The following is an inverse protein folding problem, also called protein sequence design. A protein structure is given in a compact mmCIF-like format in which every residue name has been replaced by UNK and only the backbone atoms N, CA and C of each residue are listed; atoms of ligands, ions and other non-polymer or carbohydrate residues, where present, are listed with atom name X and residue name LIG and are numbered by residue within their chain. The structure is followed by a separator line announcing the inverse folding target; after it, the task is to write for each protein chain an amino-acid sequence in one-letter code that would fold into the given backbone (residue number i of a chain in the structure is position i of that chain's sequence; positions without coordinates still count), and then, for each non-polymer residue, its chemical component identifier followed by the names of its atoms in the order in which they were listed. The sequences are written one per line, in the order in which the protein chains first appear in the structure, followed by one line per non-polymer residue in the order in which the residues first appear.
data_IF_476462047999
#
_entry.id   IF_476462047999
#
_cell.length_a   1.000
_cell.length_b   1.000
_cell.length_c   1.000
_cell.angle_alpha   90.00
_cell.angle_beta   90.00
_cell.angle_gamma   90.00
#
_symmetry.space_group_name_H-M   'P 1'
#
loop_
_entity.id
_entity.type
_entity.pdbx_description
1 polymer ?
#
# COMPACT_ATOMS: atom_id res chain seq x y z
N UNK A 1 19.25 39.62 -16.44
CA UNK A 1 19.69 38.52 -15.34
C UNK A 1 18.39 37.77 -14.51
N UNK A 2 17.41 38.84 -14.35
CA UNK A 2 15.94 38.83 -13.76
C UNK A 2 14.61 37.77 -14.84
N UNK A 3 14.85 37.56 -16.02
CA UNK A 3 14.17 36.96 -16.28
C UNK A 3 14.21 35.69 -16.04
N UNK A 4 15.37 34.73 -16.50
CA UNK A 4 15.79 33.39 -16.33
C UNK A 4 15.22 32.98 -14.79
N UNK A 5 15.16 33.70 -13.73
CA UNK A 5 15.43 33.58 -12.41
C UNK A 5 13.39 33.00 -12.09
N UNK A 6 12.73 34.05 -12.72
CA UNK A 6 11.19 34.30 -12.71
C UNK A 6 10.94 32.68 -13.25
N UNK A 7 11.15 32.36 -14.51
CA UNK A 7 10.91 31.54 -15.48
C UNK A 7 10.87 30.15 -14.24
N UNK A 8 12.41 30.24 -13.71
CA UNK A 8 12.96 29.33 -13.05
C UNK A 8 12.37 28.81 -11.95
N UNK A 9 11.69 29.86 -11.08
CA UNK A 9 10.94 29.55 -9.87
C UNK A 9 9.74 28.82 -10.45
N UNK A 10 8.72 29.97 -11.55
CA UNK A 10 7.74 29.49 -11.82
C UNK A 10 8.10 27.96 -12.58
N UNK A 11 8.72 27.05 -12.83
CA UNK A 11 8.87 25.58 -12.93
C UNK A 11 8.45 24.99 -11.75
N UNK A 12 8.69 25.51 -10.81
CA UNK A 12 8.87 24.61 -9.49
C UNK A 12 9.44 23.95 -9.24
N UNK A 13 10.99 23.82 -9.68
CA UNK A 13 11.79 23.02 -9.02
C UNK A 13 12.86 23.42 -8.47
N UNK A 14 12.61 23.76 -7.20
CA UNK A 14 13.08 24.03 -6.01
C UNK A 14 14.30 22.71 -5.49
N UNK A 15 13.80 21.77 -5.73
CA UNK A 15 14.58 20.23 -5.36
C UNK A 15 14.46 19.08 -5.56
N UNK A 16 13.49 18.82 -6.41
CA UNK A 16 12.91 17.78 -7.09
C UNK A 16 13.05 17.49 -8.53
N UNK A 17 14.22 16.99 -8.67
CA UNK A 17 14.56 16.38 -9.65
C UNK A 17 16.58 15.92 -10.08
N UNK A 18 16.44 15.45 -11.07
CA UNK A 18 17.84 14.98 -11.35
C UNK A 18 19.14 16.31 -11.78
N UNK A 19 20.12 15.94 -12.84
CA UNK A 19 21.09 16.77 -12.98
C UNK A 19 20.67 18.36 -13.92
N UNK A 20 19.68 18.12 -14.46
CA UNK A 20 19.36 19.29 -15.44
C UNK A 20 18.63 20.68 -14.95
N UNK A 21 17.75 20.28 -13.73
CA UNK A 21 16.47 20.73 -13.29
C UNK A 21 16.60 21.67 -11.76
N UNK A 22 17.77 21.02 -11.08
CA UNK A 22 18.17 21.46 -9.73
C UNK A 22 18.86 22.61 -9.40
N UNK A 23 18.28 23.93 -8.82
CA UNK A 23 18.62 25.11 -8.77
C UNK A 23 20.26 24.89 -7.87
N UNK A 24 20.42 23.93 -7.32
CA UNK A 24 22.05 23.46 -6.47
C UNK A 24 22.79 23.61 -7.57
N UNK A 25 22.17 22.85 -8.77
CA UNK A 25 23.52 22.16 -9.25
C UNK A 25 23.59 23.31 -10.22
N UNK A 26 22.86 24.25 -10.38
CA UNK A 26 23.18 25.26 -11.48
C UNK A 26 24.17 26.34 -10.99
N UNK A 27 23.80 26.51 -9.37
CA UNK A 27 24.79 27.30 -8.79
C UNK A 27 25.68 26.63 -8.50
N UNK A 28 26.10 25.33 -8.16
CA UNK A 28 27.31 24.82 -8.76
C UNK A 28 28.16 24.82 -9.53
N UNK A 29 27.74 25.15 -10.73
CA UNK A 29 28.13 24.94 -12.18
C UNK A 29 28.48 26.13 -12.40
N UNK A 30 27.59 26.97 -12.27
CA UNK A 30 28.52 28.61 -12.95
C UNK A 30 29.16 29.59 -11.81
N UNK A 31 28.74 29.19 -10.25
CA UNK A 31 29.34 30.15 -9.43
C UNK A 31 30.42 29.19 -8.37
N UNK A 32 30.53 27.57 -8.14
CA UNK A 32 31.29 26.86 -7.99
C UNK A 32 31.03 26.70 -6.27
N UNK A 33 31.75 25.78 -5.64
CA UNK A 33 31.28 25.06 -4.49
C UNK A 33 30.98 26.18 -3.20
N UNK A 34 31.64 26.73 -3.22
CA UNK A 34 31.37 27.62 -2.20
C UNK A 34 30.45 28.83 -1.87
N UNK A 35 29.95 29.20 -3.01
CA UNK A 35 28.72 30.29 -3.16
C UNK A 35 27.31 28.95 -3.06
N UNK A 36 27.43 27.57 -3.44
CA UNK A 36 26.49 27.08 -3.15
C UNK A 36 26.30 26.43 -1.56
N UNK A 37 27.36 26.25 -1.03
CA UNK A 37 27.30 26.09 0.93
C UNK A 37 26.90 27.30 1.20
N UNK A 38 26.99 28.41 0.48
CA UNK A 38 26.45 29.47 1.73
C UNK A 38 24.86 29.49 0.70
N UNK A 39 24.62 28.99 0.02
CA UNK A 39 23.23 29.57 -0.27
C UNK A 39 22.34 28.90 -0.26
N UNK A 40 22.53 27.27 0.18
CA UNK A 40 22.24 26.13 0.91
C UNK A 40 21.98 26.64 2.17
N UNK A 41 22.74 27.02 2.95
CA UNK A 41 22.88 27.08 4.48
C UNK A 41 21.68 28.38 4.36
N UNK A 42 21.83 29.45 3.56
CA UNK A 42 20.89 30.95 3.56
C UNK A 42 19.29 30.22 3.59
N UNK A 43 19.36 29.21 2.22
CA UNK A 43 18.01 28.65 2.53
C UNK A 43 17.11 27.81 3.31
N UNK A 44 17.98 27.17 4.17
CA UNK A 44 17.80 26.19 5.11
C UNK A 44 17.49 27.09 6.65
N UNK A 45 18.08 28.37 6.43
CA UNK A 45 18.34 29.33 8.23
C UNK A 45 16.28 29.81 7.58
N UNK A 46 16.43 30.46 6.05
CA UNK A 46 14.95 30.68 5.81
C UNK A 46 13.85 30.09 5.50
N UNK A 47 13.67 28.90 5.57
CA UNK A 47 12.51 27.90 5.57
C UNK A 47 12.65 27.32 7.11
N UNK A 48 13.40 26.86 7.63
CA UNK A 48 13.49 26.65 9.04
C UNK A 48 12.67 27.93 10.11
N UNK A 49 13.21 29.23 9.64
CA UNK A 49 12.33 30.40 10.42
C UNK A 49 10.85 30.40 9.78
N UNK A 50 10.89 30.56 8.13
CA UNK A 50 9.14 30.25 8.00
C UNK A 50 8.44 29.02 8.48
N UNK A 51 8.93 28.40 8.54
CA UNK A 51 8.34 26.60 9.14
C UNK A 51 7.70 27.01 10.59
N UNK A 52 9.27 27.94 11.20
CA UNK A 52 8.56 27.91 12.52
C UNK A 52 7.46 29.13 13.03
N UNK A 53 7.63 29.73 11.99
CA UNK A 53 6.81 31.02 12.23
C UNK A 53 5.08 30.46 11.77
N UNK A 54 5.12 29.84 10.54
CA UNK A 54 3.70 29.65 9.72
C UNK A 54 3.19 28.47 10.94
N UNK A 55 3.68 27.75 11.43
CA UNK A 55 3.54 26.28 11.78
C UNK A 55 2.76 25.28 10.56
N UNK A 56 3.49 23.91 11.04
CA UNK A 56 3.13 22.67 10.31
C UNK A 56 2.91 21.65 10.93
N UNK A 57 1.48 21.18 10.56
CA UNK A 57 1.24 20.07 11.37
C UNK A 57 0.66 18.81 10.42
N UNK A 58 0.34 17.69 10.71
CA UNK A 58 -0.51 16.56 10.42
C UNK A 58 -1.61 15.96 11.20
N UNK A 59 -2.87 16.33 11.31
CA UNK A 59 -3.22 15.82 12.01
C UNK A 59 -4.37 14.53 11.54
N UNK A 60 -5.34 13.69 12.25
CA UNK A 60 -5.86 12.62 12.31
C UNK A 60 -7.20 12.78 11.16
N UNK A 61 -7.64 14.18 10.64
CA UNK A 61 -8.38 14.82 10.16
C UNK A 61 -7.83 14.77 8.82
N UNK A 62 -6.08 14.78 8.45
CA UNK A 62 -5.67 14.64 7.19
C UNK A 62 -5.73 13.72 6.33
N UNK A 63 -6.23 12.59 7.23
CA UNK A 63 -5.92 10.60 7.39
C UNK A 63 -8.08 10.47 7.24
N UNK A 64 -8.42 11.01 7.24
CA UNK A 64 -9.86 10.61 7.75
C UNK A 64 -10.52 10.88 6.73
N UNK A 65 -11.17 9.44 5.98
CA UNK A 65 -12.11 9.02 4.59
C UNK A 65 -13.51 10.15 4.55
N UNK A 66 -13.80 10.70 3.74
CA UNK A 66 -15.04 11.28 3.82
C UNK A 66 -16.26 10.23 3.28
N UNK A 67 -17.45 10.11 3.73
CA UNK A 67 -18.38 9.15 3.54
C UNK A 67 -18.35 8.54 2.25
N UNK A 68 -18.41 9.73 0.99
CA UNK A 68 -18.08 9.38 0.02
C UNK A 68 -17.25 8.10 -1.06
N UNK A 69 -16.48 8.69 -0.07
CA UNK A 69 -14.88 7.63 0.02
C UNK A 69 -15.24 5.93 0.14
N UNK A 70 -15.80 5.94 1.17
CA UNK A 70 -15.83 5.10 2.05
C UNK A 70 -17.01 4.26 1.12
N UNK A 71 -18.11 5.34 0.50
CA UNK A 71 -19.23 4.15 -0.32
C UNK A 71 -18.52 3.75 -1.75
N UNK A 72 -17.72 4.70 -2.16
CA UNK A 72 -17.10 4.31 -3.42
C UNK A 72 -16.28 3.00 -3.19
N UNK A 73 -15.24 3.04 -1.96
CA UNK A 73 -14.74 2.25 -1.84
C UNK A 73 -15.18 0.61 -1.46
N UNK A 74 -16.26 0.52 -0.93
CA UNK A 74 -17.05 -0.67 -0.66
C UNK A 74 -17.79 -0.99 -1.61
N UNK A 75 -18.13 -0.34 -2.51
CA UNK A 75 -18.53 -0.79 -4.22
C UNK A 75 -17.70 -1.53 -4.70
N UNK A 76 -16.09 -0.78 -5.02
CA UNK A 76 -15.07 -1.03 -5.78
C UNK A 76 -14.62 -2.65 -5.18
N UNK A 77 -14.78 -2.75 -3.63
CA UNK A 77 -14.50 -4.08 -3.16
C UNK A 77 -15.44 -5.25 -3.43
N UNK A 78 -16.43 -4.95 -2.86
CA UNK A 78 -17.67 -5.97 -3.79
C UNK A 78 -17.78 -6.60 -5.19
N UNK A 79 -17.56 -5.12 -6.13
CA UNK A 79 -16.97 -6.14 -7.35
C UNK A 79 -16.10 -6.40 -8.02
N UNK A 80 -14.94 -6.12 -6.82
CA UNK A 80 -13.63 -6.41 -7.24
C UNK A 80 -13.94 -7.88 -6.62
N UNK A 81 -14.87 -8.54 -5.45
CA UNK A 81 -15.27 -9.98 -4.25
C UNK A 81 -15.65 -10.71 -5.65
N UNK A 82 -16.52 -10.16 -6.41
CA UNK A 82 -17.60 -10.80 -7.50
C UNK A 82 -16.92 -11.53 -8.28
N UNK A 83 -15.65 -10.37 -8.71
CA UNK A 83 -14.72 -10.78 -9.89
C UNK A 83 -14.01 -12.45 -9.50
N UNK A 84 -13.48 -12.57 -7.77
CA UNK A 84 -12.11 -13.05 -7.53
C UNK A 84 -13.11 -14.23 -7.50
N UNK A 85 -14.59 -14.42 -7.40
CA UNK A 85 -15.36 -15.61 -6.62
C UNK A 85 -15.49 -16.28 -8.30
N UNK A 86 -16.16 -15.02 -9.57
CA UNK A 86 -16.47 -15.50 -10.79
C UNK A 86 -14.68 -16.28 -11.20
N UNK A 87 -13.83 -16.12 -10.91
CA UNK A 87 -12.19 -17.01 -11.67
C UNK A 87 -12.57 -18.14 -11.17
N UNK A 88 -12.96 -17.94 -9.38
CA UNK A 88 -12.59 -19.65 -8.29
C UNK A 88 -13.49 -20.12 -9.63
N UNK A 89 -15.08 -19.62 -10.02
CA UNK A 89 -15.72 -20.98 -10.09
C UNK A 89 -15.00 -21.33 -11.78
N UNK A 90 -14.81 -20.58 -12.17
CA UNK A 90 -14.31 -21.00 -13.79
C UNK A 90 -13.20 -21.78 -13.41
N UNK A 91 -12.53 -21.93 -12.76
CA UNK A 91 -11.19 -22.94 -12.17
C UNK A 91 -11.78 -24.15 -11.81
N UNK A 92 -12.78 -24.13 -11.27
CA UNK A 92 -13.57 -25.27 -10.82
C UNK A 92 -14.33 -26.29 -11.70
N UNK A 93 -14.60 -25.05 -12.98
CA UNK A 93 -15.34 -25.45 -13.71
C UNK A 93 -14.12 -25.80 -14.90
N UNK A 94 -12.72 -26.01 -14.74
CA UNK A 94 -11.96 -26.07 -15.82
C UNK A 94 -12.03 -25.48 -17.31
N UNK A 95 -12.70 -24.13 -17.35
CA UNK A 95 -12.58 -23.14 -18.58
C UNK A 95 -11.27 -22.09 -18.36
N UNK A 96 -10.59 -22.10 -16.94
CA UNK A 96 -10.06 -20.53 -16.99
C UNK A 96 -8.41 -20.88 -18.09
N UNK A 97 -8.48 -20.02 -18.90
CA UNK A 97 -7.59 -20.18 -19.68
C UNK A 97 -5.73 -19.97 -18.44
N UNK A 98 -5.07 -20.97 -19.27
CA UNK A 98 -4.04 -21.05 -18.52
C UNK A 98 -3.16 -19.90 -18.93
N UNK A 99 -1.79 -19.46 -17.96
CA UNK A 99 -1.05 -18.81 -18.45
C UNK A 99 0.30 -19.49 -19.51
N UNK A 100 1.30 -19.62 -19.73
CA UNK A 100 2.23 -20.07 -20.76
C UNK A 100 3.11 -20.24 -19.54
N UNK A 101 3.72 -21.92 -19.67
CA UNK A 101 4.52 -22.49 -18.56
C UNK A 101 3.85 -22.48 -16.97
N UNK A 102 2.81 -22.17 -16.50
CA UNK A 102 2.30 -22.17 -15.60
C UNK A 102 1.20 -23.13 -15.36
N UNK A 103 0.60 -23.98 -14.30
CA UNK A 103 -0.04 -24.27 -13.85
C UNK A 103 -1.46 -23.80 -13.88
N UNK A 104 -2.51 -24.40 -13.95
CA UNK A 104 -4.10 -24.17 -13.75
C UNK A 104 -4.36 -22.86 -12.25
N UNK A 105 -3.74 -23.60 -11.44
CA UNK A 105 -3.75 -23.48 -9.92
C UNK A 105 -2.65 -21.72 -9.46
N UNK A 106 -1.57 -21.88 -10.31
CA UNK A 106 -1.13 -20.74 -10.38
C UNK A 106 -1.37 -19.51 -11.12
N UNK A 107 -1.62 -19.94 -12.37
CA UNK A 107 -2.64 -18.97 -13.37
C UNK A 107 -3.67 -18.18 -12.12
N UNK A 108 -4.52 -19.17 -11.45
CA UNK A 108 -5.59 -18.97 -11.10
C UNK A 108 -4.86 -17.51 -10.16
N UNK A 109 -3.96 -17.77 -9.03
CA UNK A 109 -3.67 -16.95 -8.49
C UNK A 109 -3.20 -15.58 -9.32
N UNK A 110 -2.05 -15.91 -10.01
CA UNK A 110 -1.40 -14.86 -10.47
C UNK A 110 -2.88 -13.45 -10.64
N UNK A 111 -4.07 -13.90 -11.34
CA UNK A 111 -5.10 -13.46 -12.15
C UNK A 111 -5.81 -12.41 -10.71
N UNK A 112 -5.53 -13.09 -9.61
CA UNK A 112 -6.45 -13.04 -8.40
C UNK A 112 -5.75 -11.69 -7.83
N UNK A 113 -4.02 -11.93 -8.22
CA UNK A 113 -2.80 -11.01 -7.66
C UNK A 113 -2.97 -9.75 -7.98
N UNK A 114 -3.71 -9.96 -9.71
CA UNK A 114 -3.21 -9.03 -10.43
C UNK A 114 -4.54 -8.00 -10.02
N UNK A 115 -6.07 -8.65 -10.30
CA UNK A 115 -6.92 -8.09 -9.96
C UNK A 115 -7.32 -7.35 -8.74
N UNK A 116 -6.87 -7.89 -7.38
CA UNK A 116 -6.52 -7.10 -5.92
C UNK A 116 -5.41 -5.85 -6.06
N UNK A 117 -4.49 -6.02 -7.16
CA UNK A 117 -3.71 -4.87 -7.34
C UNK A 117 -4.22 -3.75 -8.00
N UNK A 118 -4.73 -4.12 -9.09
CA UNK A 118 -6.14 -3.14 -9.28
C UNK A 118 -7.28 -2.44 -8.75
N UNK A 119 -7.57 -3.21 -8.20
CA UNK A 119 -8.96 -2.82 -6.75
C UNK A 119 -8.03 -1.75 -5.71
N UNK A 120 -6.68 -2.04 -5.80
CA UNK A 120 -5.96 -1.06 -4.74
C UNK A 120 -5.62 0.38 -5.69
N UNK A 121 -5.18 -0.11 -6.97
CA UNK A 121 -4.80 1.10 -7.74
C UNK A 121 -6.22 2.13 -7.80
N UNK A 122 -7.27 1.48 -8.21
CA UNK A 122 -8.64 2.41 -8.25
C UNK A 122 -9.17 3.11 -6.76
N UNK A 123 -8.63 2.72 -5.88
CA UNK A 123 -8.96 2.66 -4.86
C UNK A 123 -7.65 4.04 -3.80
N UNK A 124 -6.84 3.51 -4.54
CA UNK A 124 -5.53 4.77 -4.52
C UNK A 124 -6.02 6.64 -5.10
N UNK A 125 -6.20 5.65 -6.79
CA UNK A 125 -6.69 7.30 -7.33
C UNK A 125 -8.02 7.82 -7.06
N UNK A 126 -9.19 7.27 -6.76
CA UNK A 126 -10.42 7.69 -5.67
C UNK A 126 -9.65 8.32 -4.36
N UNK A 127 -8.68 8.32 -3.69
CA UNK A 127 -8.58 8.78 -2.76
C UNK A 127 -7.72 9.69 -2.84
N UNK A 128 -6.38 9.91 -3.78
CA UNK A 128 -5.90 11.26 -4.32
C UNK A 128 -6.96 12.19 -5.16
N UNK A 129 -8.23 12.22 -5.81
CA UNK A 129 -9.08 12.95 -6.29
C UNK A 129 -9.96 13.56 -5.05
N UNK A 130 -10.21 12.94 -4.25
CA UNK A 130 -10.99 13.71 -3.23
C UNK A 130 -10.10 14.38 -1.64
N UNK A 131 -8.97 14.03 -2.12
CA UNK A 131 -8.01 14.89 -1.32
C UNK A 131 -7.80 16.26 -1.46
N UNK A 132 -7.90 17.43 -0.79
CA UNK A 132 -7.82 18.26 -1.19
C UNK A 132 -6.03 18.88 -1.30
N UNK A 133 -5.70 20.35 -1.85
CA UNK A 133 -4.87 20.38 -2.90
C UNK A 133 -3.89 20.78 -1.88
N UNK A 134 -4.59 21.41 -0.47
CA UNK A 134 -3.65 22.18 0.55
C UNK A 134 -3.22 21.50 1.71
N UNK A 135 -3.31 19.56 1.04
CA UNK A 135 -2.74 18.47 2.03
C UNK A 135 -1.29 18.58 2.10
N UNK A 136 -1.34 18.81 3.53
CA UNK A 136 0.15 18.60 4.02
C UNK A 136 1.27 17.50 3.52
N UNK A 137 0.42 16.32 2.84
CA UNK A 137 1.03 15.13 2.27
C UNK A 137 1.78 15.55 1.19
N UNK A 138 0.84 16.47 0.21
CA UNK A 138 1.03 16.75 -1.01
C UNK A 138 2.80 17.32 -1.46
N UNK A 139 3.03 17.89 -0.32
CA UNK A 139 4.96 18.76 0.11
C UNK A 139 5.81 17.72 -0.78
N UNK A 140 5.33 16.31 -0.96
CA UNK A 140 6.68 15.93 -1.30
C UNK A 140 7.89 15.76 -0.71
N UNK A 141 8.22 15.89 0.34
CA UNK A 141 9.19 15.91 1.45
C UNK A 141 8.98 14.65 1.89
N UNK A 142 8.09 14.04 2.17
CA UNK A 142 8.22 12.59 2.93
C UNK A 142 6.92 11.62 2.57
N UNK A 143 6.98 10.85 2.17
CA UNK A 143 6.18 9.77 1.93
C UNK A 143 5.65 9.63 0.58
N UNK A 144 5.51 8.72 -0.48
CA UNK A 144 4.74 8.61 -1.85
C UNK A 144 2.73 8.76 -1.31
N UNK A 145 2.50 9.26 -2.29
CA UNK A 145 0.66 8.79 -2.40
C UNK A 145 0.37 7.67 -2.02
N UNK A 146 0.91 6.25 -2.05
CA UNK A 146 0.46 5.22 -1.78
C UNK A 146 0.73 4.70 -0.20
N UNK A 147 1.57 5.84 0.32
CA UNK A 147 1.12 5.60 2.29
C UNK A 147 -0.08 6.40 2.68
N UNK A 148 -0.98 7.16 2.53
CA UNK A 148 -1.79 8.12 2.41
C UNK A 148 -2.65 7.10 2.00
N UNK A 149 -2.81 6.99 0.64
CA UNK A 149 -3.83 5.79 0.39
C UNK A 149 -3.82 4.77 1.29
N UNK A 150 -3.19 4.51 1.72
CA UNK A 150 -2.95 2.97 2.28
C UNK A 150 -3.20 3.04 3.91
N UNK A 151 -3.17 4.34 4.46
CA UNK A 151 -3.91 4.87 5.66
C UNK A 151 -4.99 5.24 5.41
N UNK A 152 -5.78 6.00 4.37
CA UNK A 152 -7.10 6.28 3.98
C UNK A 152 -8.07 4.97 3.48
N UNK A 153 -7.48 4.59 2.75
CA UNK A 153 -8.52 3.84 1.85
C UNK A 153 -8.41 2.33 2.41
N UNK A 154 -7.39 1.51 1.79
CA UNK A 154 -7.04 0.13 2.26
C UNK A 154 -5.51 0.13 1.98
N UNK A 155 -4.63 -1.42 3.02
CA UNK A 155 -3.14 -1.57 2.74
C UNK A 155 -2.98 -2.67 1.62
N UNK A 156 -4.60 -3.03 1.06
CA UNK A 156 -4.32 -3.92 0.03
C UNK A 156 -3.64 -5.42 0.29
N UNK A 157 -3.84 -6.40 -0.75
CA UNK A 157 -2.92 -7.72 -0.59
C UNK A 157 -1.32 -7.26 -0.32
N UNK A 158 -0.97 -8.49 0.99
CA UNK A 158 0.29 -8.32 1.29
C UNK A 158 1.07 -9.98 0.41
N UNK A 159 1.88 -10.23 -0.43
CA UNK A 159 2.79 -10.74 -0.84
C UNK A 159 3.68 -11.25 0.09
N UNK A 160 4.28 -12.62 0.25
CA UNK A 160 5.44 -13.24 0.71
C UNK A 160 6.22 -13.90 -0.44
N UNK A 161 7.90 -13.82 -1.10
CA UNK A 161 8.01 -13.73 -1.86
C UNK A 161 7.57 -13.95 -3.33
N UNK A 162 6.54 -13.01 -3.86
CA UNK A 162 5.93 -13.52 -4.98
C UNK A 162 4.76 -14.25 -4.54
N UNK A 163 4.24 -14.86 -3.80
CA UNK A 163 3.39 -15.88 -3.64
C UNK A 163 2.19 -15.21 -2.11
N UNK A 164 1.13 -15.52 -2.31
CA UNK A 164 0.30 -15.13 -1.06
C UNK A 164 0.36 -16.26 0.01
N UNK A 165 -0.18 -15.59 1.35
CA UNK A 165 0.55 -16.76 2.15
C UNK A 165 0.36 -17.93 2.71
N UNK A 166 1.27 -19.09 2.52
CA UNK A 166 1.04 -19.97 2.12
C UNK A 166 0.24 -20.68 3.23
N UNK A 167 -0.07 -21.94 2.92
CA UNK A 167 0.00 -22.90 4.44
C UNK A 167 0.07 -23.49 5.28
N UNK A 168 0.45 -22.73 6.22
CA UNK A 168 1.70 -23.11 7.35
C UNK A 168 0.78 -24.39 8.09
N UNK A 169 -0.13 -24.80 7.94
CA UNK A 169 -1.04 -25.33 9.33
C UNK A 169 -1.86 -26.87 7.76
N UNK A 170 -2.32 -27.94 8.94
CA UNK A 170 -2.88 -28.93 7.98
C UNK A 170 -4.04 -28.46 6.97
N UNK A 171 -3.73 -27.58 5.39
CA UNK A 171 -4.91 -27.28 4.35
C UNK A 171 -5.65 -26.58 4.59
N UNK A 172 -4.73 -25.34 6.03
CA UNK A 172 -4.71 -24.01 6.17
C UNK A 172 -3.79 -23.07 6.75
N UNK A 173 -4.04 -21.81 6.42
CA UNK A 173 -2.97 -20.98 7.25
C UNK A 173 -2.83 -20.29 8.23
N UNK A 174 -4.04 -20.37 9.08
CA UNK A 174 -4.33 -20.46 10.67
C UNK A 174 -4.94 -21.58 11.14
N UNK A 175 -4.93 -21.71 12.46
CA UNK A 175 -5.58 -22.68 13.69
C UNK A 175 -7.21 -22.34 13.15
N UNK A 176 -7.48 -20.99 13.41
CA UNK A 176 -8.50 -20.35 13.18
C UNK A 176 -9.97 -20.36 12.52
N UNK A 177 -8.76 -20.90 10.52
CA UNK A 177 -10.01 -21.22 9.47
C UNK A 177 -10.36 -22.75 9.45
N UNK A 178 -10.97 -22.53 8.76
CA UNK A 178 -11.62 -24.03 8.36
C UNK A 178 -10.71 -24.55 7.61
N UNK A 179 -10.77 -26.11 7.61
CA UNK A 179 -9.26 -26.93 6.50
C UNK A 179 -10.26 -26.57 5.30
N UNK A 180 -9.21 -26.26 4.23
CA UNK A 180 -9.86 -26.13 3.08
C UNK A 180 -10.85 -24.34 2.53
N UNK A 181 -10.67 -24.19 3.42
CA UNK A 181 -11.59 -22.64 3.82
C UNK A 181 -11.18 -21.89 2.32
N UNK A 182 -11.84 -21.93 1.22
CA UNK A 182 -12.05 -21.02 0.01
C UNK A 182 -12.52 -19.64 0.69
N UNK A 183 -12.15 -18.87 -0.12
CA UNK A 183 -12.25 -17.02 0.07
C UNK A 183 -13.45 -16.53 0.82
N UNK A 184 -14.99 -17.33 0.44
CA UNK A 184 -16.19 -16.95 1.17
C UNK A 184 -15.70 -17.48 2.83
N UNK A 185 -15.75 -18.60 3.60
CA UNK A 185 -15.46 -19.29 4.49
C UNK A 185 -14.71 -18.88 6.02
N UNK A 186 -13.99 -17.62 5.30
CA UNK A 186 -12.86 -17.05 6.03
C UNK A 186 -13.55 -15.72 6.91
N UNK A 187 -14.46 -15.13 5.64
CA UNK A 187 -15.43 -13.75 6.63
C UNK A 187 -16.00 -14.44 8.02
N UNK A 188 -16.44 -15.55 8.01
CA UNK A 188 -17.72 -16.30 8.90
C UNK A 188 -16.93 -16.25 10.25
N UNK A 189 -15.64 -16.22 10.26
CA UNK A 189 -14.64 -16.24 11.58
C UNK A 189 -14.46 -14.57 11.92
N UNK A 190 -14.77 -14.46 13.22
CA UNK A 190 -14.09 -13.27 14.11
C UNK A 190 -12.95 -13.05 14.37
N UNK A 191 -11.76 -13.69 13.68
CA UNK A 191 -10.73 -13.67 13.72
C UNK A 191 -9.81 -13.31 12.60
N UNK A 192 -11.05 -12.50 11.71
CA UNK A 192 -9.78 -11.59 10.16
C UNK A 192 -9.08 -10.49 10.92
N UNK A 193 -9.26 -9.97 11.96
CA UNK A 193 -8.61 -8.58 12.09
C UNK A 193 -7.13 -9.63 12.93
N UNK A 194 -7.05 -10.51 13.91
CA UNK A 194 -6.16 -11.22 14.09
C UNK A 194 -4.69 -11.35 13.28
N UNK A 195 -5.33 -12.35 11.99
CA UNK A 195 -5.39 -12.96 11.01
C UNK A 195 -4.88 -11.86 9.94
N UNK A 196 -4.94 -10.61 9.72
CA UNK A 196 -4.57 -9.42 9.13
C UNK A 196 -3.20 -9.16 9.68
N UNK A 197 -3.18 -8.93 10.71
CA UNK A 197 -2.27 -8.54 11.58
C UNK A 197 -1.51 -9.40 11.40
N UNK A 198 -0.91 -10.57 11.71
CA UNK A 198 -0.45 -11.89 11.90
C UNK A 198 0.47 -11.40 10.05
N UNK A 199 -0.22 -11.41 8.86
CA UNK A 199 0.22 -11.45 7.73
C UNK A 199 1.00 -10.20 6.96
N UNK A 200 0.58 -9.20 7.72
CA UNK A 200 1.41 -7.82 7.70
C UNK A 200 2.99 -7.91 8.29
N UNK A 201 2.83 -8.07 9.56
CA UNK A 201 3.94 -8.60 10.35
C UNK A 201 5.02 -9.57 9.74
N UNK A 202 4.15 -10.61 9.10
CA UNK A 202 5.23 -11.92 8.17
C UNK A 202 5.72 -11.09 7.18
N UNK A 203 4.92 -10.12 6.49
CA UNK A 203 5.63 -9.42 5.27
C UNK A 203 6.27 -8.40 5.64
N UNK A 204 6.40 -8.06 6.73
CA UNK A 204 7.26 -6.93 7.23
C UNK A 204 8.82 -7.45 7.25
N UNK A 205 8.46 -8.71 8.34
CA UNK A 205 9.86 -9.31 8.71
C UNK A 205 10.58 -9.93 7.26
N UNK A 206 9.63 -10.37 6.06
CA UNK A 206 10.22 -10.54 4.94
C UNK A 206 11.16 -9.62 4.02
N UNK A 207 10.18 -8.53 4.13
CA UNK A 207 11.28 -7.15 3.92
C UNK A 207 12.43 -7.18 4.84
N UNK A 208 12.24 -7.22 6.16
CA UNK A 208 13.60 -6.41 7.07
C UNK A 208 14.39 -7.81 6.76
N UNK A 209 14.36 -9.07 6.62
CA UNK A 209 15.26 -9.89 6.14
C UNK A 209 16.46 -10.03 4.44
N UNK A 210 15.22 -9.43 3.70
CA UNK A 210 15.50 -9.40 2.39
C UNK A 210 16.45 -7.94 2.12
N UNK A 211 16.32 -6.93 3.05
CA UNK A 211 17.28 -5.45 3.34
C UNK A 211 17.90 -6.49 3.88
N UNK A 212 18.64 -6.83 4.77
CA UNK A 212 19.65 -7.96 5.63
C UNK A 212 21.12 -8.41 4.96
N UNK A 213 21.92 -7.87 4.79
CA UNK A 213 23.04 -8.36 3.98
C UNK A 213 23.59 -9.21 4.61
N UNK A 214 22.94 -9.94 5.76
CA UNK A 214 23.59 -10.58 6.62
C UNK A 214 23.12 -12.21 6.95
N UNK A 215 21.96 -11.96 6.02
CA UNK A 215 20.70 -13.66 6.04
C UNK A 215 21.06 -14.64 4.79
N UNK A 216 21.53 -15.29 5.30
CA UNK A 216 21.13 -16.59 3.83
C UNK A 216 20.04 -16.65 3.35
N UNK A 217 20.13 -16.64 2.00
CA UNK A 217 19.42 -15.85 0.85
C UNK A 217 18.36 -17.24 0.85
N UNK A 218 18.29 -18.32 1.29
CA UNK A 218 17.74 -19.18 1.04
C UNK A 218 16.73 -19.27 2.56
N UNK A 219 15.61 -19.48 2.67
CA UNK A 219 14.99 -19.77 3.49
C UNK A 219 13.51 -20.23 2.54
N UNK A 220 13.64 -21.69 2.22
CA UNK A 220 12.95 -22.17 1.26
C UNK A 220 11.88 -22.80 2.38
N UNK A 221 10.71 -21.93 2.42
CA UNK A 221 9.45 -22.36 3.28
C UNK A 221 8.57 -23.47 2.29
N UNK A 222 9.18 -24.63 2.45
CA UNK A 222 8.81 -26.30 1.62
C UNK A 222 7.24 -26.34 2.36
N UNK A 223 6.21 -26.00 1.83
CA UNK A 223 4.71 -26.02 1.75
C UNK A 223 3.86 -26.60 0.31
N UNK A 224 3.33 -27.62 0.46
CA UNK A 224 2.88 -28.12 -0.74
C UNK A 224 1.93 -27.38 -1.12
N UNK A 225 0.97 -26.89 -2.29
CA UNK A 225 -0.18 -26.42 -2.84
C UNK A 225 -1.18 -26.47 -1.85
N UNK A 226 -2.01 -25.54 -2.08
CA UNK A 226 -3.00 -24.87 -1.93
C UNK A 226 -4.09 -24.01 -1.59
N UNK A 227 -4.91 -23.04 -2.29
CA UNK A 227 -6.00 -22.55 -2.23
C UNK A 227 -6.05 -21.28 -0.99
N UNK A 228 -7.00 -20.26 -0.68
CA UNK A 228 -6.38 -19.18 -0.60
C UNK A 228 -7.27 -18.25 0.37
N UNK A 229 -6.77 -17.31 1.14
CA UNK A 229 -6.98 -15.79 2.09
C UNK A 229 -6.91 -14.34 1.66
N UNK A 230 -7.68 -13.47 1.57
CA UNK A 230 -8.31 -12.20 1.41
C UNK A 230 -7.39 -10.84 1.13
N UNK A 231 -7.69 -10.08 0.43
CA UNK A 231 -7.16 -8.56 0.67
C UNK A 231 -8.08 -7.85 1.60
N UNK A 232 -7.29 -6.91 2.36
CA UNK A 232 -7.60 -6.38 4.15
C UNK A 232 -8.89 -5.48 3.41
N UNK A 233 -10.20 -5.79 4.55
CA UNK A 233 -11.02 -4.55 4.85
C UNK A 233 -10.84 -4.34 6.50
N UNK A 234 -10.74 -3.21 6.71
CA UNK A 234 -11.04 -2.07 7.89
C UNK A 234 -12.26 -1.90 7.69
N UNK A 235 -13.66 -3.21 7.56
CA UNK A 235 -14.80 -2.13 7.86
C UNK A 235 -15.45 -2.89 9.35
N UNK A 236 -15.14 -1.44 9.95
CA UNK A 236 -16.27 -1.61 11.32
C UNK A 236 -17.74 -2.56 10.90
N UNK A 237 -18.00 -3.28 11.22
CA UNK A 237 -19.09 -3.79 10.93
C UNK A 237 -20.17 -3.38 12.46
N UNK A 238 -21.16 -2.57 12.12
CA UNK A 238 -21.55 -2.31 12.92
C UNK A 238 -23.18 -2.93 13.89
N UNK A 239 -22.61 -4.25 13.47
CA UNK A 239 -23.25 -5.15 14.44
C UNK A 239 -22.46 -5.91 15.42
N UNK A 240 -21.65 -5.76 15.63
CA UNK A 240 -20.21 -6.31 16.69
C UNK A 240 -21.20 -5.57 18.01
N UNK A 241 -22.10 -5.68 18.94
CA UNK A 241 -22.21 -5.61 20.21
C UNK A 241 -21.68 -6.71 20.76
N UNK A 242 -20.89 -6.25 21.82
CA UNK A 242 -19.86 -7.38 22.73
C UNK A 242 -20.90 -8.39 23.29
N UNK A 243 -21.06 -9.61 22.77
CA UNK A 243 -21.85 -10.96 23.73
C UNK A 243 -21.13 -10.70 24.75
N UNK A 244 -21.84 -11.29 25.55
CA UNK A 244 -21.77 -11.19 26.95
C UNK A 244 -20.96 -12.62 27.26
N UNK A 245 -20.27 -13.10 27.74
CA UNK A 245 -19.17 -14.06 27.61
C UNK A 245 -19.84 -14.50 28.87
N UNK A 246 -20.40 -16.33 29.01
CA UNK A 246 -20.77 -16.77 30.06
C UNK A 246 -20.04 -17.86 30.18
N UNK A 247 -19.19 -17.69 31.40
CA UNK A 247 -18.15 -18.81 31.78
C UNK A 247 -19.00 -19.77 32.26
N UNK A 248 -18.51 -21.03 31.79
CA UNK A 248 -18.28 -22.76 32.44
C UNK A 248 -16.77 -22.94 32.72
#
# INVERSE_FOLDING_TARGET
MSGWINDFFAAGHLGSGGKGGNIFYVILRDFGKEFSIKAMWRLARLTSSYLMNSGFSIGIGDVTPGEELVKRKNALLTDGYQKCQEYIRQTAQGKLQCQPGCSAEETLEAIILKELSVIRERADQACVAELHSTNSHLSGSKGSFINVSQMIACVGQQALNGKRVPNGFDNRSLPHHYRGSTVDKAKKCGSGRAYAFWIETCSIRCGQISRSHHWPRNITLTGSSREPLLAFELVEDPSDTPGTYNPI
#
